data_IF_964489693026
#
_entry.id   IF_964489693026
#
_cell.length_a   1.000
_cell.length_b   1.000
_cell.length_c   1.000
_cell.angle_alpha   90.00
_cell.angle_beta   90.00
_cell.angle_gamma   90.00
#
_symmetry.space_group_name_H-M   'P 1'
#
loop_
_entity.id
_entity.type
_entity.pdbx_description
1 polymer ?
#
# COMPACT_ATOMS: atom_id res chain seq x y z
N UNK A 1 -20.88 22.31 24.23
CA UNK A 1 -20.73 22.23 22.55
C UNK A 1 -20.52 20.82 22.04
N UNK A 2 -21.25 19.73 22.28
CA UNK A 2 -20.41 18.20 21.51
C UNK A 2 -20.44 17.97 20.23
N UNK A 3 -19.29 18.31 19.59
CA UNK A 3 -19.25 18.24 18.23
C UNK A 3 -19.19 16.53 17.76
N UNK A 4 -20.23 15.89 17.20
CA UNK A 4 -20.65 14.73 16.74
C UNK A 4 -20.00 14.78 15.12
N UNK A 5 -18.42 13.71 15.58
CA UNK A 5 -17.74 13.80 14.15
C UNK A 5 -18.47 12.72 13.81
N UNK A 6 -19.35 13.03 12.80
CA UNK A 6 -20.03 11.65 12.30
C UNK A 6 -18.95 10.94 11.43
N UNK A 7 -18.90 9.97 11.38
CA UNK A 7 -17.82 8.79 10.70
C UNK A 7 -18.17 8.82 9.54
N UNK A 8 -17.54 9.82 8.72
CA UNK A 8 -17.75 10.06 6.93
C UNK A 8 -17.35 8.40 6.46
N UNK A 9 -18.14 7.40 6.17
CA UNK A 9 -17.38 6.16 5.64
C UNK A 9 -17.61 6.73 3.93
N UNK A 10 -16.20 6.52 3.15
CA UNK A 10 -16.75 7.13 2.13
C UNK A 10 -17.47 6.05 1.18
N UNK A 11 -19.05 6.71 1.14
CA UNK A 11 -19.70 5.74 0.25
C UNK A 11 -18.85 5.12 -0.65
N UNK A 12 -18.46 3.70 -1.02
CA UNK A 12 -18.13 3.01 -1.88
C UNK A 12 -17.11 1.98 -1.84
N UNK A 13 -16.55 2.25 -1.26
CA UNK A 13 -15.55 1.36 -0.76
C UNK A 13 -15.60 0.29 0.73
N UNK A 14 -16.35 -0.89 0.33
CA UNK A 14 -16.45 -1.62 1.11
C UNK A 14 -15.07 -2.75 1.03
N UNK A 15 -15.01 -2.79 2.06
CA UNK A 15 -13.57 -3.97 2.08
C UNK A 15 -12.80 -4.38 3.94
N UNK A 16 -12.27 -5.22 3.55
CA UNK A 16 -11.30 -5.51 4.94
C UNK A 16 -10.26 -5.47 4.25
N UNK A 17 -9.01 -5.03 4.64
CA UNK A 17 -7.67 -5.06 4.82
C UNK A 17 -6.56 -5.97 5.85
N UNK A 18 -6.25 -6.94 4.83
CA UNK A 18 -5.51 -7.19 5.98
C UNK A 18 -4.22 -7.32 5.99
N UNK A 19 -2.89 -6.17 6.83
CA UNK A 19 -1.68 -6.81 6.92
C UNK A 19 -0.97 -7.99 7.44
N UNK A 20 -0.97 -9.31 6.41
CA UNK A 20 -0.05 -10.08 6.74
C UNK A 20 1.97 -9.85 6.56
N UNK A 21 2.34 -10.16 7.99
CA UNK A 21 3.21 -10.19 8.30
C UNK A 21 3.98 -11.47 8.13
N UNK A 22 5.07 -11.61 7.28
CA UNK A 22 5.65 -13.10 6.95
C UNK A 22 7.07 -12.82 7.42
N UNK A 23 7.55 -13.94 8.23
CA UNK A 23 9.25 -14.17 8.78
C UNK A 23 9.36 -13.20 9.55
N UNK A 24 8.32 -13.23 10.55
CA UNK A 24 8.97 -12.77 11.95
C UNK A 24 9.66 -13.47 13.06
N UNK A 25 11.00 -12.48 12.76
CA UNK A 25 11.98 -13.53 13.65
C UNK A 25 12.94 -14.41 12.59
N UNK A 26 12.84 -14.40 11.35
CA UNK A 26 13.15 -15.35 10.21
C UNK A 26 15.00 -14.98 11.02
N UNK A 27 16.20 -16.06 10.82
CA UNK A 27 17.39 -15.67 11.28
C UNK A 27 18.26 -15.38 10.22
N UNK A 28 17.95 -15.96 8.60
CA UNK A 28 17.98 -15.30 7.40
C UNK A 28 16.80 -15.06 6.88
N UNK A 29 17.19 -14.57 5.54
CA UNK A 29 16.32 -14.58 4.34
C UNK A 29 15.38 -15.36 4.12
N UNK A 30 14.33 -16.05 3.75
CA UNK A 30 13.55 -16.97 3.47
C UNK A 30 12.75 -16.30 2.18
N UNK A 31 12.45 -17.72 1.59
CA UNK A 31 10.88 -17.79 0.54
C UNK A 31 9.99 -18.04 1.39
N UNK A 32 8.83 -16.99 0.97
CA UNK A 32 7.60 -16.81 1.75
C UNK A 32 6.28 -16.70 0.84
N UNK A 33 6.68 -17.28 -0.39
CA UNK A 33 5.39 -17.22 -1.78
C UNK A 33 4.30 -18.23 -1.49
N UNK A 34 3.31 -17.89 -1.66
CA UNK A 34 1.99 -17.86 -1.16
C UNK A 34 1.04 -17.68 -1.99
N UNK A 35 -0.65 -18.26 -1.40
CA UNK A 35 -1.49 -17.51 -1.95
C UNK A 35 -2.69 -17.83 -0.90
N UNK A 36 -3.53 -16.89 -1.18
CA UNK A 36 -4.56 -16.49 -0.11
C UNK A 36 -6.15 -17.17 -1.25
N UNK A 37 -7.06 -17.91 -0.05
CA UNK A 37 -7.95 -17.94 -0.76
C UNK A 37 -8.89 -17.76 0.53
N UNK A 38 -10.55 -17.61 -0.27
CA UNK A 38 -11.57 -17.20 0.95
C UNK A 38 -12.49 -18.16 0.59
N UNK A 39 -13.20 -18.47 1.67
CA UNK A 39 -14.59 -19.66 1.42
C UNK A 39 -15.95 -19.04 0.96
N UNK A 40 -15.77 -17.66 1.17
CA UNK A 40 -16.83 -16.74 0.41
C UNK A 40 -16.13 -15.58 0.15
N UNK A 41 -16.87 -14.67 -0.42
CA UNK A 41 -16.20 -13.80 -1.16
C UNK A 41 -15.15 -13.21 -2.44
N UNK A 42 -14.57 -12.51 -2.16
CA UNK A 42 -13.62 -12.32 -3.46
C UNK A 42 -12.34 -11.37 -3.03
N UNK A 43 -11.02 -12.03 -3.12
CA UNK A 43 -9.68 -11.12 -2.72
C UNK A 43 -10.02 -9.70 -4.10
N UNK A 44 -9.59 -8.59 -3.53
CA UNK A 44 -9.78 -7.48 -4.48
C UNK A 44 -8.38 -7.20 -4.88
N UNK A 45 -7.70 -7.16 -3.94
CA UNK A 45 -6.24 -6.66 -4.53
C UNK A 45 -5.34 -7.28 -3.25
N UNK A 46 -4.28 -7.70 -3.44
CA UNK A 46 -3.08 -7.69 -3.10
C UNK A 46 -1.79 -6.75 -3.38
N UNK A 47 -1.41 -6.60 -2.17
CA UNK A 47 0.07 -4.91 -2.64
C UNK A 47 1.35 -5.88 -1.30
N UNK A 48 2.08 -5.27 -2.28
CA UNK A 48 3.54 -5.26 -1.29
C UNK A 48 3.93 -4.43 -1.76
N UNK A 49 5.32 -4.10 -0.90
CA UNK A 49 6.86 -3.35 -1.10
C UNK A 49 7.09 -4.67 -2.04
N UNK A 50 7.74 -4.28 -3.55
CA UNK A 50 8.29 -5.73 -4.09
C UNK A 50 9.38 -5.23 -4.45
N UNK A 51 10.45 -6.32 -4.64
CA UNK A 51 11.62 -6.37 -4.96
C UNK A 51 11.90 -6.70 -6.14
N UNK A 52 13.39 -6.58 -6.89
CA UNK A 52 13.41 -6.74 -8.36
C UNK A 52 13.17 -8.16 -8.82
N UNK A 53 12.84 -9.33 -7.69
CA UNK A 53 12.81 -10.58 -7.90
C UNK A 53 11.09 -11.14 -7.75
N UNK A 54 10.43 -9.91 -7.02
CA UNK A 54 9.07 -10.48 -6.09
C UNK A 54 8.01 -9.99 -7.49
N UNK A 55 6.82 -10.44 -6.81
CA UNK A 55 5.76 -10.15 -7.70
C UNK A 55 4.40 -10.98 -7.26
N UNK A 56 3.70 -10.01 -7.24
CA UNK A 56 2.08 -10.31 -6.85
C UNK A 56 1.08 -10.78 -8.16
N UNK A 57 0.10 -12.15 -8.09
CA UNK A 57 -0.48 -12.37 -9.32
C UNK A 57 -1.61 -12.84 -8.82
N UNK A 58 -3.01 -12.24 -9.20
CA UNK A 58 -4.22 -12.38 -8.72
C UNK A 58 -3.95 -12.55 -6.74
N UNK A 59 -4.59 -13.79 -6.64
CA UNK A 59 -4.46 -14.20 -5.02
C UNK A 59 -3.05 -14.79 -4.91
N UNK A 60 -1.69 -14.98 -5.52
CA UNK A 60 -0.51 -15.65 -5.40
C UNK A 60 0.42 -14.59 -5.11
N UNK A 61 1.62 -14.66 -4.56
CA UNK A 61 2.79 -13.50 -4.29
C UNK A 61 3.83 -14.52 -4.38
N UNK A 62 4.98 -14.10 -4.60
CA UNK A 62 6.35 -14.59 -4.41
C UNK A 62 7.00 -13.29 -3.81
N UNK A 63 7.25 -13.46 -2.66
CA UNK A 63 7.79 -12.94 -1.29
C UNK A 63 8.87 -13.54 -0.31
N UNK A 64 9.79 -12.29 0.08
CA UNK A 64 10.57 -13.47 1.06
C UNK A 64 10.62 -12.37 2.20
N UNK A 65 10.76 -12.68 3.37
CA UNK A 65 12.15 -11.79 4.37
C UNK A 65 13.54 -11.76 3.97
N UNK A 66 13.95 -10.24 4.01
CA UNK A 66 15.19 -9.79 3.25
C UNK A 66 16.57 -8.97 4.04
N UNK A 67 17.18 -9.02 3.66
CA UNK A 67 18.49 -7.54 4.04
C UNK A 67 19.17 -8.31 5.49
N UNK A 68 20.10 -7.43 6.26
CA UNK A 68 20.78 -7.72 7.01
C UNK A 68 20.62 -6.82 8.27
N UNK A 69 20.10 -6.43 9.21
CA UNK A 69 19.32 -7.43 9.98
C UNK A 69 17.64 -7.40 9.28
N UNK A 70 17.91 -8.96 9.24
CA UNK A 70 16.39 -9.63 8.37
C UNK A 70 15.21 -8.92 8.49
N UNK A 71 14.45 -8.44 7.53
CA UNK A 71 13.56 -7.56 7.64
C UNK A 71 12.45 -8.38 7.13
N UNK A 72 10.88 -8.70 7.67
CA UNK A 72 9.47 -9.69 7.66
C UNK A 72 9.25 -8.94 6.09
N UNK A 73 8.95 -10.05 5.43
CA UNK A 73 7.66 -9.38 3.98
C UNK A 73 6.24 -9.04 4.76
N UNK A 74 5.65 -7.74 3.96
CA UNK A 74 4.63 -7.38 4.30
C UNK A 74 4.18 -7.33 3.47
N UNK A 75 2.31 -8.10 3.09
CA UNK A 75 0.97 -8.16 2.37
C UNK A 75 -0.01 -7.63 2.67
N UNK A 76 -0.53 -6.47 2.02
CA UNK A 76 -1.74 -6.20 2.21
C UNK A 76 -2.47 -6.77 1.23
N UNK A 77 -4.20 -7.70 1.92
CA UNK A 77 -4.95 -7.96 1.07
C UNK A 77 -6.46 -7.29 1.33
N UNK A 78 -6.52 -6.99 0.48
CA UNK A 78 -7.66 -6.07 0.59
C UNK A 78 -9.36 -7.43 -0.09
N UNK A 79 -10.23 -7.33 0.81
CA UNK A 79 -11.04 -8.60 0.40
C UNK A 79 -12.32 -7.80 0.48
N UNK A 80 -13.63 -8.46 -0.18
CA UNK A 80 -14.66 -8.36 0.00
C UNK A 80 -15.51 -10.27 0.28
N UNK A 81 -15.98 -9.71 2.06
CA UNK A 81 -16.32 -10.96 1.86
C UNK A 81 -16.93 -10.90 3.53
N UNK A 82 -18.39 -11.99 3.81
CA UNK A 82 -18.73 -11.39 4.80
C UNK A 82 -18.08 -11.89 6.22
N UNK A 83 -18.30 -11.58 7.36
CA UNK A 83 -17.64 -11.43 8.60
C UNK A 83 -17.31 -13.25 8.75
N UNK A 84 -18.28 -14.02 8.35
CA UNK A 84 -18.07 -15.49 8.28
C UNK A 84 -17.16 -15.61 7.56
N UNK A 85 -16.59 -15.07 6.68
CA UNK A 85 -15.66 -16.01 5.60
C UNK A 85 -14.46 -16.06 6.42
N UNK A 86 -13.95 -17.73 6.03
CA UNK A 86 -12.64 -18.39 6.03
C UNK A 86 -11.95 -17.71 5.36
N UNK A 87 -10.93 -17.38 6.15
CA UNK A 87 -9.05 -16.75 5.36
C UNK A 87 -8.54 -18.22 4.95
N UNK A 88 -7.93 -18.49 4.22
CA UNK A 88 -6.84 -19.82 4.19
C UNK A 88 -5.69 -19.11 3.51
N UNK A 89 -4.60 -19.47 3.83
CA UNK A 89 -3.09 -18.73 3.95
C UNK A 89 -2.35 -20.01 3.25
N UNK A 90 -1.87 -20.16 2.65
CA UNK A 90 -0.69 -21.36 1.65
C UNK A 90 0.19 -20.40 2.25
N UNK A 91 1.66 -21.00 2.71
CA UNK A 91 2.69 -20.36 2.17
C UNK A 91 3.75 -21.85 2.18
N UNK A 92 5.16 -21.67 0.90
CA UNK A 92 6.14 -22.52 1.38
C UNK A 92 6.91 -22.63 2.60
N UNK A 93 6.40 -22.15 3.82
CA UNK A 93 6.75 -22.17 5.25
C UNK A 93 5.43 -22.58 6.13
N UNK A 94 4.27 -23.23 5.53
CA UNK A 94 3.34 -23.62 6.39
C UNK A 94 2.33 -22.80 6.04
N UNK A 95 0.93 -23.58 6.03
CA UNK A 95 -0.50 -23.02 5.99
C UNK A 95 -1.08 -22.50 7.14
N UNK A 96 -2.51 -21.60 7.46
CA UNK A 96 -3.18 -21.38 8.38
C UNK A 96 -4.63 -20.91 7.76
N UNK A 97 -5.53 -20.96 8.74
CA UNK A 97 -6.85 -20.44 8.51
C UNK A 97 -7.23 -19.72 9.75
N UNK A 98 -8.46 -18.65 9.58
CA UNK A 98 -9.51 -17.86 10.39
C UNK A 98 -10.34 -17.65 10.17
N UNK A 99 -11.42 -17.62 10.40
CA UNK A 99 -12.27 -16.24 10.12
C UNK A 99 -12.52 -15.01 10.25
N UNK A 100 -13.17 -14.29 8.95
CA UNK A 100 -12.92 -12.75 9.58
C UNK A 100 -13.37 -11.76 10.55
N UNK A 101 -14.37 -12.86 11.43
CA UNK A 101 -14.68 -11.97 12.21
C UNK A 101 -13.72 -12.59 13.86
N UNK A 102 -13.18 -13.59 13.44
CA UNK A 102 -12.05 -13.39 15.02
C UNK A 102 -10.51 -12.19 14.59
N UNK A 103 -10.84 -11.30 13.50
CA UNK A 103 -9.76 -10.40 13.50
C UNK A 103 -11.08 -8.76 13.67
N UNK A 104 -11.55 -8.34 14.73
CA UNK A 104 -11.60 -7.53 14.69
C UNK A 104 -10.67 -6.08 14.18
N UNK A 105 -11.00 -4.61 13.60
CA UNK A 105 -10.38 -3.57 13.39
C UNK A 105 -9.27 -3.05 14.28
N UNK A 106 -8.12 -3.35 14.03
CA UNK A 106 -7.16 -2.75 15.28
C UNK A 106 -6.63 -3.94 16.14
N UNK A 107 -7.07 -5.25 15.45
CA UNK A 107 -6.49 -6.78 16.03
C UNK A 107 -5.49 -7.54 14.94
N UNK A 108 -5.14 -8.68 15.89
CA UNK A 108 -3.75 -9.18 15.16
C UNK A 108 -3.97 -10.44 15.68
N UNK A 109 -3.74 -11.29 14.82
CA UNK A 109 -3.60 -13.03 15.54
C UNK A 109 -2.06 -13.68 15.26
N UNK A 110 -1.56 -14.58 15.73
CA UNK A 110 -0.10 -14.95 15.42
C UNK A 110 -0.22 -16.32 14.61
N UNK A 111 0.73 -16.83 13.75
CA UNK A 111 0.52 -17.98 12.81
C UNK A 111 2.08 -18.94 13.20
N UNK A 112 1.89 -19.96 12.98
CA UNK A 112 3.42 -20.33 12.45
C UNK A 112 4.04 -20.00 13.48
N UNK A 113 4.26 -20.22 14.90
CA UNK A 113 4.72 -20.35 15.88
C UNK A 113 5.09 -18.47 16.39
N UNK A 114 4.49 -17.79 15.77
CA UNK A 114 4.61 -15.88 15.77
C UNK A 114 5.60 -15.94 14.81
N UNK A 115 5.98 -16.95 13.64
CA UNK A 115 6.78 -16.36 12.56
C UNK A 115 5.92 -15.49 11.43
N UNK A 116 4.27 -15.44 11.50
CA UNK A 116 3.13 -14.52 10.51
C UNK A 116 2.32 -14.29 11.47
N UNK A 117 1.90 -13.09 11.41
CA UNK A 117 1.52 -11.87 12.31
C UNK A 117 0.43 -11.52 11.04
N UNK A 118 -0.98 -11.59 11.00
CA UNK A 118 -1.91 -10.82 10.69
C UNK A 118 -2.84 -9.91 11.23
N UNK A 119 -2.47 -8.61 10.87
CA UNK A 119 -3.78 -7.41 11.25
C UNK A 119 -4.62 -7.40 10.53
N UNK A 120 -6.11 -6.60 11.05
CA UNK A 120 -6.17 -6.20 10.63
C UNK A 120 -6.57 -4.45 10.34
N UNK A 121 -6.26 -4.18 9.34
CA UNK A 121 -5.56 -2.43 9.27
C UNK A 121 -7.35 -1.32 8.79
N UNK A 122 -6.89 -0.65 8.98
CA UNK A 122 -7.50 0.10 8.23
C UNK A 122 -7.94 0.15 7.12
N UNK A 123 -8.96 0.27 6.27
CA UNK A 123 -8.96 0.14 4.33
C UNK A 123 -8.18 1.12 3.87
N UNK A 124 -7.35 1.06 3.11
CA UNK A 124 -6.74 1.91 2.40
C UNK A 124 -6.85 1.51 0.97
N UNK A 125 -6.72 3.15 0.41
CA UNK A 125 -7.27 3.06 -1.15
C UNK A 125 -5.76 4.45 -1.75
N UNK A 126 -5.62 3.85 -3.17
CA UNK A 126 -4.68 4.82 -3.60
C UNK A 126 -5.48 5.87 -4.49
N UNK A 127 -4.74 6.92 -3.97
CA UNK A 127 -5.32 8.47 -3.99
C UNK A 127 -4.93 8.82 -5.35
N UNK A 128 -3.57 8.62 -5.69
CA UNK A 128 -2.94 9.44 -7.26
C UNK A 128 -1.51 7.95 -7.37
N UNK A 129 -1.52 7.78 -8.70
CA UNK A 129 -0.63 6.87 -9.03
C UNK A 129 -0.33 6.93 -10.52
N UNK A 130 0.23 8.36 -11.09
CA UNK A 130 0.78 8.75 -12.26
C UNK A 130 2.21 8.43 -12.64
N UNK A 131 2.77 7.34 -12.00
CA UNK A 131 3.81 7.22 -11.61
C UNK A 131 5.17 8.09 -11.43
N UNK A 132 4.75 9.38 -11.34
CA UNK A 132 5.81 10.20 -10.48
C UNK A 132 5.75 9.73 -9.24
N UNK A 133 7.16 10.34 -8.31
CA UNK A 133 7.68 10.71 -7.02
C UNK A 133 6.77 11.61 -6.30
N UNK A 134 5.68 10.88 -5.49
CA UNK A 134 5.12 11.54 -5.24
C UNK A 134 5.27 11.67 -3.43
N UNK A 135 5.18 12.70 -2.91
CA UNK A 135 5.98 13.09 -1.17
C UNK A 135 5.22 14.51 -0.83
N UNK A 136 5.20 14.77 0.47
CA UNK A 136 4.93 15.79 1.29
C UNK A 136 3.46 15.60 1.09
N UNK A 137 2.38 15.05 1.51
CA UNK A 137 0.71 14.90 1.03
C UNK A 137 0.38 15.98 2.11
N UNK A 138 -0.51 16.81 1.86
CA UNK A 138 -1.04 17.60 2.92
C UNK A 138 -3.05 17.39 2.41
N UNK A 139 -3.75 17.06 3.60
CA UNK A 139 -4.99 16.65 3.70
C UNK A 139 -5.68 17.83 4.07
N UNK A 140 -7.02 18.02 3.91
CA UNK A 140 -8.01 18.86 4.34
C UNK A 140 -9.56 18.19 3.82
N UNK A 141 -10.38 18.21 4.91
CA UNK A 141 -11.84 18.32 4.91
C UNK A 141 -11.91 19.66 4.49
N UNK A 142 -13.18 19.45 3.53
CA UNK A 142 -14.07 20.82 3.15
C UNK A 142 -15.62 20.55 3.84
N UNK A 143 -16.04 21.96 4.43
CA UNK A 143 -16.80 21.87 5.03
C UNK A 143 -18.07 21.11 4.56
N UNK A 144 -18.71 20.22 3.16
CA UNK A 144 -19.42 19.54 2.70
C UNK A 144 -19.11 17.85 2.74
N UNK A 145 -17.98 18.02 3.07
CA UNK A 145 -17.23 16.23 3.50
C UNK A 145 -16.50 16.09 2.31
N UNK A 146 -16.58 16.74 1.12
CA UNK A 146 -15.21 16.82 0.26
C UNK A 146 -13.81 16.84 0.66
N UNK A 147 -12.98 16.23 0.74
CA UNK A 147 -11.07 15.58 0.73
C UNK A 147 -10.36 16.43 0.03
N UNK A 148 -9.72 17.51 0.16
CA UNK A 148 -8.27 17.28 -1.07
C UNK A 148 -7.43 17.39 -0.46
N UNK A 149 -6.28 16.97 -0.88
CA UNK A 149 -5.10 16.32 -0.99
C UNK A 149 -4.17 16.86 -1.82
N UNK A 150 -3.20 18.23 -0.92
CA UNK A 150 -2.06 18.70 -2.23
C UNK A 150 -0.76 18.18 -1.66
N UNK A 151 -0.14 17.81 -2.80
CA UNK A 151 1.01 16.90 -2.72
C UNK A 151 2.15 17.78 -4.04
N UNK A 152 3.46 17.08 -3.20
CA UNK A 152 4.46 17.31 -4.20
C UNK A 152 4.84 15.95 -5.32
N UNK A 153 4.98 16.33 -6.29
CA UNK A 153 5.43 15.12 -7.40
C UNK A 153 6.19 15.61 -8.27
N UNK A 154 7.30 15.26 -7.83
CA UNK A 154 8.46 15.00 -9.46
C UNK A 154 8.46 14.34 -10.22
N UNK A 155 8.65 14.92 -11.29
CA UNK A 155 9.01 14.44 -12.84
C UNK A 155 10.32 14.49 -12.88
N UNK A 156 11.02 12.89 -13.23
CA UNK A 156 12.51 12.83 -13.72
C UNK A 156 13.35 13.82 -15.03
N UNK A 157 13.94 14.04 -14.57
CA UNK A 157 14.86 14.65 -15.72
C UNK A 157 15.57 13.63 -16.45
N UNK A 158 16.04 14.65 -17.71
CA UNK A 158 17.44 13.74 -18.15
C UNK A 158 18.68 13.61 -16.80
N UNK A 159 19.23 12.44 -16.85
CA UNK A 159 20.53 12.10 -16.26
C UNK A 159 21.25 13.31 -16.50
N UNK A 160 22.23 13.62 -15.45
CA UNK A 160 23.34 14.94 -15.26
C UNK A 160 24.34 13.71 -15.65
N UNK A 161 25.19 14.91 -17.01
CA UNK A 161 26.40 14.40 -16.98
C UNK A 161 27.85 14.69 -17.08
N UNK A 162 27.78 14.19 -15.98
CA UNK A 162 29.34 14.67 -14.70
C UNK A 162 30.43 15.31 -15.86
N UNK A 163 30.74 14.10 -16.89
CA UNK A 163 32.09 14.04 -17.56
C UNK A 163 31.82 15.86 -18.65
N UNK A 164 30.79 16.57 -19.14
CA UNK A 164 30.43 17.32 -19.30
C UNK A 164 30.77 18.73 -18.27
N UNK A 165 29.74 18.31 -17.14
CA UNK A 165 30.07 19.52 -16.05
C UNK A 165 31.57 19.90 -15.67
N UNK A 166 32.32 18.47 -15.57
CA UNK A 166 33.75 19.12 -15.13
C UNK A 166 34.56 19.94 -16.24
N UNK A 167 34.08 19.86 -17.58
CA UNK A 167 34.20 20.62 -18.52
C UNK A 167 33.61 22.33 -19.50
N UNK A 168 32.98 22.40 -18.03
CA UNK A 168 32.47 23.81 -18.07
C UNK A 168 31.27 23.93 -18.73
N UNK A 169 30.41 22.62 -18.98
CA UNK A 169 29.26 22.67 -19.63
C UNK A 169 28.02 22.10 -19.10
N UNK A 170 27.32 23.30 -18.54
CA UNK A 170 26.02 22.79 -17.55
C UNK A 170 24.73 22.38 -18.18
N UNK A 171 24.51 22.10 -19.60
CA UNK A 171 23.40 21.98 -19.99
C UNK A 171 22.37 20.99 -19.50
N UNK A 172 23.18 19.91 -19.10
CA UNK A 172 22.48 18.79 -18.00
C UNK A 172 22.16 18.77 -17.08
N UNK A 173 22.07 20.13 -16.42
CA UNK A 173 21.63 20.59 -15.20
C UNK A 173 20.89 21.53 -15.57
N UNK A 174 20.19 22.34 -16.25
CA UNK A 174 19.24 22.92 -16.86
C UNK A 174 18.09 22.11 -16.91
N UNK A 175 17.14 22.10 -15.91
CA UNK A 175 16.08 21.48 -15.81
C UNK A 175 14.69 22.43 -16.95
N UNK A 176 14.15 21.46 -17.60
CA UNK A 176 13.49 21.71 -18.64
C UNK A 176 12.18 21.00 -18.68
N UNK A 177 10.95 21.62 -17.91
CA UNK A 177 9.71 21.20 -17.74
C UNK A 177 9.60 19.73 -17.03
N UNK A 178 10.92 19.20 -16.16
CA UNK A 178 11.34 18.68 -14.85
C UNK A 178 11.41 19.04 -13.57
N UNK A 179 11.40 18.11 -12.80
CA UNK A 179 11.08 18.84 -11.34
C UNK A 179 10.28 18.71 -10.50
N UNK A 180 9.82 19.32 -9.21
CA UNK A 180 8.82 19.18 -8.33
C UNK A 180 7.54 20.17 -8.80
N UNK A 181 6.50 19.07 -8.92
CA UNK A 181 4.70 19.80 -8.80
C UNK A 181 4.13 19.80 -7.55
N UNK A 182 3.35 21.12 -7.30
CA UNK A 182 2.93 20.72 -6.43
C UNK A 182 1.34 20.56 -7.33
N UNK A 183 0.75 19.86 -6.57
CA UNK A 183 -0.55 18.99 -7.31
C UNK A 183 -1.12 18.95 -6.04
N UNK A 184 -2.56 18.87 -6.85
CA UNK A 184 -3.92 18.72 -6.01
C UNK A 184 -5.17 17.95 -6.64
N UNK A 185 -5.66 16.60 -5.65
CA UNK A 185 -6.88 15.85 -5.91
C UNK A 185 -7.67 16.02 -5.42
N UNK A 186 -9.22 16.06 -5.36
CA UNK A 186 -10.17 16.37 -4.29
C UNK A 186 -11.42 14.78 -4.92
N UNK A 187 -11.22 14.37 -3.77
CA UNK A 187 -12.56 13.44 -3.41
C UNK A 187 -13.96 14.14 -3.34
N UNK A 188 -14.66 13.67 -4.19
CA UNK A 188 -15.89 14.38 -4.05
C UNK A 188 -16.84 13.59 -3.35
N UNK A 189 -17.09 12.70 -2.32
CA UNK A 189 -18.20 12.13 -1.69
C UNK A 189 -18.28 10.57 -2.81
N UNK A 190 -17.67 10.32 -3.59
CA UNK A 190 -17.60 9.10 -4.63
C UNK A 190 -16.11 8.57 -5.16
N UNK A 191 -15.66 9.92 -5.91
CA UNK A 191 -14.40 9.02 -6.33
C UNK A 191 -13.20 10.71 -6.50
N UNK A 192 -11.83 10.25 -6.83
CA UNK A 192 -10.97 11.25 -6.96
C UNK A 192 -10.99 11.68 -8.23
N UNK A 193 -11.05 12.57 -7.80
CA UNK A 193 -10.43 13.46 -9.72
C UNK A 193 -8.98 13.40 -9.94
N UNK A 194 -9.08 14.20 -11.29
CA UNK A 194 -7.56 14.20 -11.40
C UNK A 194 -6.61 14.41 -11.32
N UNK A 195 -5.52 14.53 -11.07
CA UNK A 195 -4.58 15.37 -10.36
C UNK A 195 -4.17 16.84 -11.29
N UNK A 196 -4.07 17.94 -10.68
CA UNK A 196 -4.78 19.12 -10.94
C UNK A 196 -3.12 20.15 -10.70
N UNK A 197 -2.02 20.13 -11.70
CA UNK A 197 -1.26 21.16 -11.29
C UNK A 197 -1.58 22.90 -10.46
N UNK A 198 -1.10 23.08 -9.25
CA UNK A 198 -1.20 24.54 -8.76
C UNK A 198 0.28 25.51 -9.10
#
# INVERSE_FOLDING_TARGET
MSVHAKSLRPTGLQGITLQITLGVGDPQPVDWSGEIRLSQGRVLRLEARLAQDERIGGNRWQLRSRGTPVRPARLWATLEAPPTAQVEVETKRGSFSFALEELPLGSSKTFLQGSVVVERVPLTVQVVGEGLEEDFPAVAMGSEGEVWCAYVAYRRGNPIVMEEVERGKFDSLETKGNGDEVRLVRYDGRGWSRPIRV
#
